data_IF_024222284821
#
_entry.id   IF_024222284821
#
_cell.length_a   1.000
_cell.length_b   1.000
_cell.length_c   1.000
_cell.angle_alpha   90.00
_cell.angle_beta   90.00
_cell.angle_gamma   90.00
#
_symmetry.space_group_name_H-M   'P 1'
#
loop_
_entity.id
_entity.type
_entity.pdbx_description
1 polymer ?
#
# COMPACT_ATOMS: atom_id res chain seq x y z
N UNK A 1 26.98 32.26 -12.33
CA UNK A 1 26.12 31.84 -11.26
C UNK A 1 24.53 31.37 -11.65
N UNK A 2 24.84 30.13 -11.05
CA UNK A 2 22.83 29.52 -11.11
C UNK A 2 23.12 28.97 -9.89
N UNK A 3 22.39 29.01 -8.79
CA UNK A 3 22.44 29.05 -7.25
C UNK A 3 21.45 27.45 -7.77
N UNK A 4 22.36 26.24 -7.09
CA UNK A 4 21.41 24.85 -7.08
C UNK A 4 21.12 24.47 -5.69
N UNK A 5 20.48 25.08 -5.27
CA UNK A 5 19.43 24.65 -3.96
C UNK A 5 19.51 23.71 -3.22
N UNK A 6 20.61 22.95 -3.22
CA UNK A 6 20.32 21.56 -2.70
C UNK A 6 19.31 21.72 -1.02
N UNK A 7 18.71 21.25 -1.30
CA UNK A 7 17.93 20.88 0.13
C UNK A 7 18.54 20.25 1.10
N UNK A 8 19.26 20.56 1.66
CA UNK A 8 19.90 19.81 3.09
C UNK A 8 18.53 19.16 3.84
N UNK A 9 18.97 17.60 4.21
CA UNK A 9 18.91 16.54 4.88
C UNK A 9 17.82 16.99 6.11
N UNK A 10 16.77 17.18 6.27
CA UNK A 10 16.31 17.63 7.54
C UNK A 10 16.37 16.33 8.14
N UNK A 11 17.55 16.35 9.44
CA UNK A 11 17.38 15.52 10.62
C UNK A 11 16.46 15.83 11.46
N UNK A 12 15.58 15.10 11.09
CA UNK A 12 14.74 14.47 12.44
C UNK A 12 15.02 13.43 12.87
N UNK A 13 15.92 12.97 14.08
CA UNK A 13 16.27 12.01 14.99
C UNK A 13 15.04 11.11 15.60
N UNK A 14 13.81 10.92 15.02
CA UNK A 14 12.93 9.62 15.37
C UNK A 14 13.70 8.27 15.54
N UNK A 15 13.38 7.87 16.48
CA UNK A 15 13.59 6.86 16.67
C UNK A 15 13.39 5.83 15.98
N UNK A 16 14.47 4.63 15.50
CA UNK A 16 14.17 3.48 14.10
C UNK A 16 12.94 2.82 14.22
N UNK A 17 12.21 3.01 13.61
CA UNK A 17 11.14 2.10 13.54
C UNK A 17 11.11 -0.01 13.47
N UNK A 18 10.20 -0.17 14.40
CA UNK A 18 10.13 -1.81 14.26
C UNK A 18 10.15 -2.53 12.76
N UNK A 19 10.83 -3.39 12.56
CA UNK A 19 10.36 -4.02 11.47
C UNK A 19 8.84 -4.95 10.73
N UNK A 20 8.56 -4.97 12.34
CA UNK A 20 6.74 -5.26 12.48
C UNK A 20 5.78 -4.39 11.94
N UNK A 21 4.76 -4.52 11.14
CA UNK A 21 3.53 -3.88 11.06
C UNK A 21 2.30 -4.71 11.29
N UNK A 22 1.50 -4.54 12.30
CA UNK A 22 0.53 -5.41 12.65
C UNK A 22 -0.65 -4.77 12.84
N UNK A 23 -2.13 -5.34 13.36
CA UNK A 23 -3.34 -5.05 13.43
C UNK A 23 -4.12 -5.15 14.75
N UNK A 24 -4.94 -4.15 14.96
CA UNK A 24 -5.46 -4.31 15.90
C UNK A 24 -6.96 -4.89 16.11
N UNK A 25 -7.75 -5.00 16.97
CA UNK A 25 -8.81 -6.30 17.75
C UNK A 25 -10.15 -5.19 16.81
N UNK A 26 -10.22 -3.92 17.38
CA UNK A 26 -11.49 -3.26 17.13
C UNK A 26 -11.12 -1.79 16.87
N UNK A 27 -12.18 -0.73 17.15
CA UNK A 27 -12.21 0.35 16.85
C UNK A 27 -11.62 1.35 18.03
N UNK A 28 -11.24 0.85 19.02
CA UNK A 28 -10.34 1.57 20.38
C UNK A 28 -9.19 0.77 20.80
N UNK A 29 -8.01 1.18 20.81
CA UNK A 29 -7.46 0.62 22.26
C UNK A 29 -7.40 0.12 23.04
N UNK A 30 -7.42 -1.62 23.28
CA UNK A 30 -7.14 -1.91 24.86
C UNK A 30 -6.12 -1.67 25.26
N UNK A 31 -5.88 -1.94 26.52
CA UNK A 31 -4.49 -1.58 27.57
C UNK A 31 -3.42 -2.70 26.84
N UNK A 32 -4.19 -4.36 26.59
CA UNK A 32 -3.27 -5.01 25.85
C UNK A 32 -2.22 -4.47 24.79
N UNK A 33 -3.19 -3.92 24.00
CA UNK A 33 -2.46 -3.29 22.82
C UNK A 33 -1.84 -1.75 22.94
N UNK A 34 -2.49 -1.38 23.85
CA UNK A 34 -1.17 -0.41 24.07
C UNK A 34 -0.02 -0.57 24.57
N UNK A 35 0.34 -1.59 25.27
CA UNK A 35 1.37 -2.66 26.05
C UNK A 35 1.96 -3.40 24.60
N UNK A 36 1.67 -3.76 23.70
CA UNK A 36 2.02 -4.42 22.50
C UNK A 36 2.44 -2.77 21.89
N UNK A 37 1.89 -1.73 21.36
CA UNK A 37 2.54 -1.54 20.58
C UNK A 37 3.69 -0.50 21.58
N UNK A 38 4.07 -0.45 22.47
CA UNK A 38 5.55 0.12 23.24
C UNK A 38 6.37 -0.72 22.31
N UNK A 39 5.87 -2.07 22.20
CA UNK A 39 7.42 -2.61 21.90
C UNK A 39 8.12 -2.55 20.59
N UNK A 40 9.88 -2.49 21.08
CA UNK A 40 10.46 -1.61 19.66
C UNK A 40 10.41 -2.18 18.07
N UNK A 41 10.12 -3.56 18.32
CA UNK A 41 10.04 -4.21 16.77
C UNK A 41 8.37 -4.27 15.95
N UNK A 42 7.33 -3.22 16.97
CA UNK A 42 6.44 -2.83 16.62
C UNK A 42 6.63 -1.18 15.87
N UNK A 43 6.91 -1.55 14.12
CA UNK A 43 7.13 -0.31 13.43
C UNK A 43 5.97 0.40 12.85
N UNK A 44 4.35 -0.54 12.69
CA UNK A 44 3.30 0.32 12.69
C UNK A 44 2.27 -0.61 12.74
N UNK A 45 1.33 -0.09 12.50
CA UNK A 45 -0.40 -0.33 12.25
C UNK A 45 -0.98 -0.17 10.92
N UNK A 46 -1.59 -1.46 10.54
CA UNK A 46 -2.92 -1.48 9.66
C UNK A 46 -4.09 -1.46 10.14
N UNK A 47 -4.93 -0.52 9.42
CA UNK A 47 -6.53 -0.44 9.98
C UNK A 47 -7.08 -2.05 9.34
N UNK A 48 -8.35 -2.58 9.64
CA UNK A 48 -9.12 -3.02 8.39
C UNK A 48 -10.20 -2.54 8.78
N UNK A 49 -11.25 -3.24 8.04
CA UNK A 49 -12.35 -2.78 7.99
C UNK A 49 -13.06 -2.68 9.56
N UNK A 50 -12.75 -3.68 10.58
CA UNK A 50 -13.33 -3.83 11.90
C UNK A 50 -12.67 -3.13 12.79
N UNK A 51 -11.84 -2.31 12.12
CA UNK A 51 -11.23 -0.83 12.95
C UNK A 51 -11.92 0.54 12.88
N UNK A 52 -12.95 0.10 12.37
CA UNK A 52 -13.76 1.50 11.22
C UNK A 52 -14.99 1.81 11.32
N UNK A 53 -15.39 2.79 11.92
CA UNK A 53 -17.18 2.97 12.06
C UNK A 53 -17.08 4.22 11.38
N UNK A 54 -16.61 5.32 11.15
CA UNK A 54 -16.16 6.40 10.37
C UNK A 54 -14.97 7.08 10.66
N UNK A 55 -15.01 8.39 9.53
CA UNK A 55 -13.48 9.30 9.28
C UNK A 55 -13.38 9.82 10.86
N UNK A 56 -14.15 10.12 11.49
CA UNK A 56 -13.66 11.29 13.04
C UNK A 56 -13.25 10.08 14.03
N UNK A 57 -14.26 8.73 13.73
CA UNK A 57 -13.47 7.62 14.85
C UNK A 57 -11.96 7.24 14.40
N UNK A 58 -11.92 7.15 13.19
CA UNK A 58 -10.23 6.59 13.12
C UNK A 58 -9.07 8.05 13.14
N UNK A 59 -10.06 8.86 12.71
CA UNK A 59 -8.90 9.79 13.67
C UNK A 59 -8.68 9.85 15.08
N UNK A 60 -9.75 9.57 15.86
CA UNK A 60 -9.37 9.65 17.64
C UNK A 60 -8.57 8.21 17.42
N UNK A 61 -8.71 6.99 17.01
CA UNK A 61 -7.79 6.48 17.16
C UNK A 61 -6.51 6.04 17.06
N UNK A 62 -6.45 7.05 15.93
CA UNK A 62 -4.83 7.22 14.87
C UNK A 62 -4.22 8.18 16.50
N UNK A 63 -4.65 8.60 16.98
CA UNK A 63 -4.39 9.84 18.05
C UNK A 63 -3.98 8.83 18.78
N UNK A 64 -4.47 8.23 19.54
CA UNK A 64 -4.88 7.27 20.86
C UNK A 64 -3.51 6.52 20.42
N UNK A 65 -3.81 5.55 19.38
CA UNK A 65 -1.65 5.28 19.22
C UNK A 65 -0.76 6.03 19.29
N UNK A 66 -1.18 7.30 18.78
CA UNK A 66 0.41 7.97 18.54
C UNK A 66 0.46 8.43 20.09
N UNK A 67 -0.34 9.13 20.86
CA UNK A 67 -0.50 8.92 22.24
C UNK A 67 0.36 8.24 23.03
N UNK A 68 0.51 6.62 22.65
CA UNK A 68 1.21 5.22 23.28
C UNK A 68 2.52 5.69 22.47
N UNK A 69 2.79 5.75 21.06
CA UNK A 69 4.10 5.64 20.12
C UNK A 69 3.98 6.34 19.44
N UNK A 70 4.70 7.62 19.20
CA UNK A 70 4.11 9.02 18.25
C UNK A 70 5.21 8.54 17.12
N UNK A 71 6.02 7.77 16.70
CA UNK A 71 6.27 7.26 15.56
C UNK A 71 5.89 6.05 14.82
N UNK A 72 4.46 5.56 15.28
CA UNK A 72 4.66 4.61 14.66
C UNK A 72 3.91 5.00 12.97
N UNK A 73 3.96 4.24 12.02
CA UNK A 73 3.48 4.01 10.98
C UNK A 73 1.65 3.74 11.16
N UNK A 74 0.87 4.28 10.35
CA UNK A 74 -0.45 4.34 10.31
C UNK A 74 -0.88 3.81 9.28
N UNK A 75 -1.35 3.01 8.59
CA UNK A 75 -1.33 2.21 6.89
C UNK A 75 -3.25 1.87 7.22
N UNK A 76 -3.33 2.24 5.77
CA UNK A 76 -5.21 0.99 5.84
C UNK A 76 -4.94 0.62 4.10
N UNK A 77 -5.68 -0.01 3.80
CA UNK A 77 -5.93 -0.51 2.50
C UNK A 77 -7.40 0.54 2.00
N UNK A 78 -7.00 2.06 1.52
CA UNK A 78 -7.89 2.66 0.94
C UNK A 78 -7.55 3.06 -0.22
N UNK A 79 -8.13 2.04 -0.99
CA UNK A 79 -7.54 1.76 -2.25
C UNK A 79 -9.00 2.32 -3.11
N UNK A 80 -10.22 2.23 -3.33
CA UNK A 80 -11.66 2.81 -3.58
C UNK A 80 -12.15 1.87 -4.30
N UNK A 81 -13.39 1.84 -4.53
CA UNK A 81 -14.17 1.34 -5.26
C UNK A 81 -14.51 -0.14 -4.09
N UNK A 82 -14.67 -1.32 -4.16
CA UNK A 82 -14.82 -2.92 -3.37
C UNK A 82 -13.55 -2.50 -2.25
N UNK A 83 -12.40 -2.01 -2.27
CA UNK A 83 -11.38 -1.73 -1.64
C UNK A 83 -11.41 -0.66 -0.89
N UNK A 84 -12.33 -0.23 0.62
CA UNK A 84 -12.76 0.92 0.85
C UNK A 84 -12.95 0.80 1.71
N UNK A 85 -12.50 0.99 3.19
CA UNK A 85 -12.31 0.66 4.40
C UNK A 85 -13.24 1.83 5.09
N UNK A 86 -12.87 3.12 4.88
CA UNK A 86 -13.29 4.34 5.68
C UNK A 86 -14.52 4.52 4.50
N UNK A 87 -15.64 4.84 4.58
CA UNK A 87 -16.94 4.56 3.77
C UNK A 87 -17.67 6.42 4.49
N UNK A 88 -17.93 6.19 5.50
CA UNK A 88 -18.63 7.61 6.31
C UNK A 88 -17.34 8.67 6.44
N UNK A 89 -17.60 9.63 6.13
CA UNK A 89 -16.70 10.97 6.79
C UNK A 89 -15.67 11.13 5.46
N UNK A 90 -15.94 10.36 4.48
CA UNK A 90 -15.04 10.53 3.36
C UNK A 90 -15.37 10.42 1.57
N UNK A 91 -14.89 10.73 0.91
CA UNK A 91 -15.00 10.58 -0.62
C UNK A 91 -15.57 9.14 -0.70
N UNK A 92 -17.02 8.08 -1.33
CA UNK A 92 -16.80 7.13 -1.84
C UNK A 92 -15.87 7.31 -3.42
N UNK A 93 -14.47 6.82 -3.31
CA UNK A 93 -14.04 6.61 -4.52
C UNK A 93 -14.31 5.58 -5.44
N UNK A 94 -14.67 6.13 -6.90
CA UNK A 94 -14.93 5.11 -7.34
C UNK A 94 -14.03 4.08 -7.87
N UNK A 95 -13.95 2.81 -8.55
CA UNK A 95 -12.95 1.60 -8.59
C UNK A 95 -11.81 2.60 -9.62
N UNK A 96 -10.48 2.09 -9.35
CA UNK A 96 -9.75 2.23 -10.51
C UNK A 96 -10.11 2.12 -12.23
N UNK A 97 -10.55 1.41 -12.28
CA UNK A 97 -10.96 0.53 -13.51
C UNK A 97 -11.92 1.63 -14.01
N UNK A 98 -13.13 2.32 -13.19
CA UNK A 98 -14.15 3.32 -13.38
C UNK A 98 -13.11 4.64 -13.47
N UNK A 99 -12.39 4.83 -13.07
CA UNK A 99 -11.15 6.28 -13.27
C UNK A 99 -10.57 6.00 -14.18
N UNK A 100 -10.04 4.96 -15.36
CA UNK A 100 -9.53 4.77 -16.47
C UNK A 100 -10.46 4.18 -17.43
N UNK A 101 -11.82 4.08 -17.25
CA UNK A 101 -12.66 4.22 -18.58
C UNK A 101 -12.05 4.74 -19.22
N UNK A 102 -12.27 5.81 -19.71
CA UNK A 102 -11.98 7.17 -20.93
C UNK A 102 -10.89 7.18 -21.01
N UNK A 103 -9.64 6.46 -20.70
CA UNK A 103 -8.22 6.52 -21.01
C UNK A 103 -8.10 6.73 -23.00
N UNK A 104 -8.86 6.01 -23.41
CA UNK A 104 -8.80 5.41 -25.14
C UNK A 104 -8.98 6.80 -25.72
N UNK A 105 -10.36 7.08 -25.57
CA UNK A 105 -11.17 8.42 -25.75
C UNK A 105 -10.62 9.52 -25.24
N UNK A 106 -9.66 10.08 -24.06
CA UNK A 106 -9.90 11.03 -23.54
C UNK A 106 -8.78 11.01 -22.43
N UNK A 107 -7.55 10.42 -23.22
CA UNK A 107 -6.17 10.56 -22.17
C UNK A 107 -5.71 11.42 -20.93
N UNK A 108 -5.34 12.48 -21.31
CA UNK A 108 -5.53 13.60 -20.73
C UNK A 108 -6.01 13.92 -19.34
N UNK A 109 -7.56 14.00 -19.83
CA UNK A 109 -8.61 14.37 -19.21
C UNK A 109 -8.84 12.80 -17.92
N UNK A 110 -8.70 11.82 -18.53
CA UNK A 110 -8.53 10.20 -17.56
C UNK A 110 -7.29 10.78 -16.52
N UNK A 111 -6.23 10.89 -17.17
CA UNK A 111 -4.88 10.64 -16.39
C UNK A 111 -5.40 11.91 -15.35
N UNK A 112 -5.88 13.20 -15.68
CA UNK A 112 -5.79 13.81 -14.70
C UNK A 112 -6.89 13.79 -13.44
N UNK A 113 -7.69 13.12 -14.32
CA UNK A 113 -8.76 13.11 -12.71
C UNK A 113 -8.43 11.15 -11.99
N UNK A 114 -7.30 10.78 -12.37
CA UNK A 114 -6.58 9.80 -11.57
C UNK A 114 -5.52 10.76 -10.61
N UNK A 115 -4.92 11.30 -11.09
CA UNK A 115 -3.96 12.86 -10.10
C UNK A 115 -4.68 13.44 -9.23
N UNK A 116 -6.20 13.60 -9.34
CA UNK A 116 -6.77 14.42 -8.88
C UNK A 116 -7.30 13.69 -7.43
N UNK A 117 -7.81 12.40 -8.16
CA UNK A 117 -8.22 11.01 -7.16
C UNK A 117 -7.39 10.84 -6.29
N UNK A 118 -5.69 10.73 -6.51
CA UNK A 118 -4.82 10.25 -5.58
C UNK A 118 -4.38 11.54 -4.63
N UNK A 119 -4.69 12.19 -5.02
CA UNK A 119 -4.30 14.18 -4.18
C UNK A 119 -5.83 14.26 -2.93
N UNK A 120 -6.83 13.94 -3.20
CA UNK A 120 -7.72 13.87 -2.62
C UNK A 120 -8.21 12.80 -1.77
N UNK A 121 -7.40 11.19 -2.29
CA UNK A 121 -7.35 10.67 -1.27
C UNK A 121 -6.31 10.39 -0.17
N UNK A 122 -5.36 11.00 -0.52
CA UNK A 122 -4.36 11.49 0.10
C UNK A 122 -4.40 12.37 1.08
N UNK A 123 -5.19 13.86 0.92
CA UNK A 123 -5.62 14.39 1.47
C UNK A 123 -6.43 13.96 2.98
N UNK A 124 -7.59 13.13 2.13
CA UNK A 124 -8.78 12.63 3.65
C UNK A 124 -7.49 11.26 4.06
N UNK A 125 -7.00 10.94 3.50
CA UNK A 125 -6.54 9.70 5.01
C UNK A 125 -5.53 10.33 5.46
N UNK A 126 -4.77 11.43 5.47
CA UNK A 126 -4.01 12.40 5.89
C UNK A 126 -4.87 12.78 7.00
N UNK A 127 -5.97 13.74 6.64
CA UNK A 127 -6.92 13.94 8.13
C UNK A 127 -7.93 13.09 8.42
N UNK A 128 -7.75 11.87 8.68
CA UNK A 128 -7.90 10.66 9.56
C UNK A 128 -6.82 9.87 10.78
N UNK A 129 -5.47 10.83 9.99
CA UNK A 129 -4.52 10.83 10.74
C UNK A 129 -3.67 9.59 10.59
N UNK A 130 -3.75 9.35 8.85
CA UNK A 130 -3.28 7.89 8.36
C UNK A 130 -1.38 8.24 7.58
N UNK A 131 -0.38 7.70 7.76
CA UNK A 131 0.79 8.35 7.49
C UNK A 131 0.51 7.55 6.00
N UNK A 132 0.25 6.49 5.56
CA UNK A 132 -0.10 5.85 4.27
C UNK A 132 -1.34 5.51 4.28
N UNK A 133 -1.75 5.01 2.80
CA UNK A 133 -2.45 3.92 2.06
C UNK A 133 -1.77 2.98 0.98
N UNK A 134 -2.26 1.48 1.26
CA UNK A 134 -1.42 0.70 0.10
C UNK A 134 -2.03 0.65 -0.94
N UNK A 135 -1.56 1.94 -1.57
CA UNK A 135 -2.11 2.52 -3.26
C UNK A 135 -1.04 2.75 -3.75
N UNK A 136 -1.01 2.74 -4.98
CA UNK A 136 -2.30 2.01 -6.21
C UNK A 136 -1.85 0.74 -6.14
N UNK A 137 -2.95 -0.08 -6.70
CA UNK A 137 -2.49 -1.42 -7.27
C UNK A 137 -1.67 -1.26 -9.15
N UNK A 138 -1.14 -1.70 -9.32
CA UNK A 138 -0.60 -1.67 -10.35
C UNK A 138 -0.09 -3.50 -11.19
N UNK A 139 -1.03 -4.10 -10.57
CA UNK A 139 -1.75 -5.23 -11.73
C UNK A 139 -2.36 -4.68 -12.92
N UNK A 140 -1.71 -5.35 -13.77
CA UNK A 140 -2.76 -5.13 -14.99
C UNK A 140 -3.85 -6.45 -15.19
N UNK A 141 -5.18 -6.57 -14.90
CA UNK A 141 -5.99 -6.83 -15.39
C UNK A 141 -6.19 -8.09 -16.26
N UNK A 142 -5.83 -9.39 -16.14
CA UNK A 142 -5.52 -10.18 -17.31
C UNK A 142 -6.97 -10.70 -17.35
N UNK A 143 -8.21 -10.46 -16.88
CA UNK A 143 -9.61 -11.04 -16.98
C UNK A 143 -9.79 -12.28 -15.90
N UNK A 144 -8.67 -12.94 -15.31
CA UNK A 144 -9.02 -14.30 -14.81
C UNK A 144 -9.18 -13.81 -13.07
N UNK A 145 -8.34 -12.88 -12.97
CA UNK A 145 -8.19 -12.55 -11.30
C UNK A 145 -9.48 -12.17 -10.67
N UNK A 146 -9.64 -13.25 -9.76
CA UNK A 146 -10.98 -12.58 -8.80
C UNK A 146 -10.09 -11.76 -7.69
N UNK A 147 -8.84 -11.80 -7.28
CA UNK A 147 -8.64 -10.65 -6.53
C UNK A 147 -8.33 -9.42 -7.38
N UNK A 148 -8.02 -8.86 -8.38
CA UNK A 148 -7.69 -8.04 -8.68
C UNK A 148 -8.96 -7.46 -9.73
N UNK A 149 -9.15 -7.62 -10.42
CA UNK A 149 -10.42 -7.00 -11.37
C UNK A 149 -10.62 -5.77 -11.61
N UNK A 150 -12.02 -4.89 -11.19
CA UNK A 150 -11.75 -3.78 -11.07
C UNK A 150 -10.89 -2.90 -10.01
N UNK A 151 -10.47 -3.38 -9.43
CA UNK A 151 -8.76 -2.98 -8.44
C UNK A 151 -7.85 -2.11 -9.85
N UNK A 152 -8.13 -2.66 -10.82
CA UNK A 152 -7.09 -2.31 -11.79
C UNK A 152 -6.78 -1.22 -12.66
N UNK A 153 -6.41 -0.42 -13.12
CA UNK A 153 -7.41 0.66 -13.83
C UNK A 153 -7.05 0.49 -15.20
N UNK A 154 -6.65 -0.74 -15.50
CA UNK A 154 -7.00 -1.46 -17.14
C UNK A 154 -6.20 -2.35 -17.19
N UNK A 155 -7.23 -2.91 -18.42
CA UNK A 155 -6.36 -4.58 -19.26
C UNK A 155 -4.85 -4.00 -19.98
N UNK A 156 -4.35 -2.67 -19.94
CA UNK A 156 -3.59 -2.50 -20.74
C UNK A 156 -1.77 -2.37 -20.35
N UNK A 157 -0.71 -2.65 -20.37
CA UNK A 157 -0.13 -2.37 -19.01
C UNK A 157 0.74 -1.14 -19.44
N UNK A 158 0.75 -0.15 -20.10
CA UNK A 158 0.94 1.09 -20.87
C UNK A 158 -0.30 1.96 -20.48
N UNK A 159 -1.66 1.66 -20.15
CA UNK A 159 -2.63 2.38 -19.98
C UNK A 159 -2.36 2.32 -18.06
N UNK A 160 -1.87 1.11 -17.01
CA UNK A 160 -2.05 1.33 -16.15
C UNK A 160 -0.66 2.04 -15.39
N UNK A 161 0.32 1.81 -16.36
CA UNK A 161 1.68 2.67 -15.70
C UNK A 161 1.43 4.18 -15.88
N UNK A 162 0.50 4.27 -16.80
CA UNK A 162 -0.14 6.16 -17.27
C UNK A 162 -0.61 6.41 -16.03
N UNK A 163 -1.83 5.79 -15.63
CA UNK A 163 -2.86 6.38 -14.98
C UNK A 163 -2.57 5.80 -13.16
N UNK A 164 -2.12 5.15 -13.02
CA UNK A 164 -1.25 4.76 -11.46
C UNK A 164 -0.35 5.70 -11.63
N UNK A 165 0.63 6.05 -12.83
CA UNK A 165 1.63 6.70 -12.73
C UNK A 165 0.91 8.68 -12.13
N UNK A 166 0.19 8.78 -12.80
CA UNK A 166 -0.66 10.23 -12.48
C UNK A 166 -1.54 10.40 -10.73
N UNK A 167 -1.91 8.80 -10.72
CA UNK A 167 -2.65 9.06 -8.71
C UNK A 167 -1.61 8.85 -8.06
N UNK A 168 -0.11 7.85 -8.66
CA UNK A 168 1.19 8.44 -7.36
C UNK A 168 1.43 9.98 -7.44
N UNK A 169 1.60 10.80 -8.16
CA UNK A 169 1.83 11.94 -8.33
C UNK A 169 0.48 13.07 -7.69
N UNK A 170 -0.52 12.56 -7.54
CA UNK A 170 -1.53 13.56 -6.70
C UNK A 170 -1.22 12.82 -4.87
N UNK A 171 -0.86 11.46 -4.67
CA UNK A 171 -0.71 10.87 -3.47
C UNK A 171 0.77 12.13 -3.09
N UNK A 172 1.99 12.19 -3.61
CA UNK A 172 2.61 12.84 -3.56
C UNK A 172 2.71 14.22 -3.39
N UNK A 173 1.62 14.84 -4.15
CA UNK A 173 1.09 16.42 -4.48
C UNK A 173 0.18 16.77 -3.13
N UNK A 174 -0.64 15.41 -2.70
CA UNK A 174 -1.09 15.70 -1.06
C UNK A 174 0.20 15.28 0.10
N UNK A 175 1.45 14.99 -0.28
CA UNK A 175 2.14 14.61 0.69
C UNK A 175 2.18 13.13 1.66
N UNK A 176 1.37 12.44 0.79
CA UNK A 176 1.04 11.11 1.11
C UNK A 176 2.08 10.00 0.15
N UNK A 177 2.53 9.14 0.70
CA UNK A 177 3.55 8.32 0.11
C UNK A 177 2.66 7.67 -0.61
N UNK A 178 3.26 6.69 -1.86
CA UNK A 178 2.99 5.92 -2.65
C UNK A 178 3.39 4.31 -2.58
N UNK A 179 2.37 3.75 -2.54
CA UNK A 179 2.61 1.89 -2.48
C UNK A 179 2.16 1.21 -3.18
N UNK A 180 2.96 0.68 -3.95
CA UNK A 180 2.85 -0.12 -5.56
C UNK A 180 2.81 -2.06 -5.36
N UNK A 181 1.53 -2.09 -5.60
CA UNK A 181 1.36 -3.50 -5.38
C UNK A 181 0.56 -4.49 -6.42
N UNK A 182 0.73 -5.44 -6.58
CA UNK A 182 1.44 -6.65 -5.81
C UNK A 182 2.58 -7.28 -6.66
N UNK A 183 3.69 -6.97 -6.44
CA UNK A 183 4.83 -7.18 -7.67
C UNK A 183 5.16 -8.40 -7.45
N UNK A 184 6.00 -9.00 -8.96
CA UNK A 184 5.52 -7.97 -10.29
C UNK A 184 4.33 -8.41 -10.75
N UNK A 185 3.04 -8.99 -10.52
CA UNK A 185 1.82 -8.57 -11.15
C UNK A 185 0.86 -9.82 -10.54
N UNK A 186 0.00 -9.55 -9.90
CA UNK A 186 -1.07 -10.59 -9.39
C UNK A 186 -2.43 -10.86 -10.58
N UNK A 187 -2.17 -9.63 -11.69
CA UNK A 187 -3.61 -9.56 -12.39
C UNK A 187 -3.99 -10.89 -13.34
N UNK A 188 -2.98 -11.57 -13.93
CA UNK A 188 -3.48 -12.71 -14.67
C UNK A 188 -3.31 -13.96 -13.82
N UNK A 189 -3.63 -14.41 -12.57
CA UNK A 189 -3.45 -15.71 -11.47
C UNK A 189 -4.99 -15.69 -11.23
N UNK A 190 -5.84 -16.88 -11.64
CA UNK A 190 -7.33 -16.96 -11.02
C UNK A 190 -7.44 -17.46 -9.44
N UNK A 191 -5.78 -18.26 -8.94
CA UNK A 191 -6.23 -18.66 -7.35
C UNK A 191 -6.42 -17.47 -6.79
N UNK A 192 -6.85 -17.36 -5.55
CA UNK A 192 -6.68 -16.65 -4.53
C UNK A 192 -5.88 -16.57 -3.56
N UNK A 193 -4.74 -15.92 -3.21
CA UNK A 193 -3.61 -16.00 -2.21
C UNK A 193 -4.25 -15.97 -0.66
N UNK A 194 -5.31 -15.79 -0.20
CA UNK A 194 -6.12 -15.85 0.55
C UNK A 194 -6.48 -17.20 0.99
N UNK A 195 -6.84 -17.67 0.18
CA UNK A 195 -7.00 -19.42 -0.17
C UNK A 195 -5.91 -20.29 -0.43
N UNK A 196 -5.56 -20.31 -1.32
CA UNK A 196 -4.06 -21.38 -1.82
C UNK A 196 -3.17 -20.33 -2.09
N UNK A 197 -2.19 -21.32 -2.22
CA UNK A 197 -0.46 -20.49 -2.71
C UNK A 197 -0.83 -20.42 -4.60
N UNK A 198 -1.21 -19.54 -4.83
CA UNK A 198 -0.96 -18.93 -6.60
C UNK A 198 0.11 -19.60 -7.56
N UNK A 199 -0.17 -19.51 -8.50
CA UNK A 199 1.29 -20.26 -9.08
C UNK A 199 0.77 -19.82 -10.90
N UNK A 200 1.98 -19.32 -11.30
CA UNK A 200 1.68 -18.29 -12.42
C UNK A 200 3.38 -18.79 -12.97
N UNK A 201 2.81 -19.75 -14.18
CA UNK A 201 4.12 -20.18 -15.38
C UNK A 201 4.39 -19.89 -16.17
N UNK A 202 4.07 -18.36 -16.35
CA UNK A 202 4.68 -17.67 -17.56
C UNK A 202 6.03 -17.29 -17.44
N UNK A 203 6.49 -17.49 -18.21
CA UNK A 203 8.19 -16.98 -18.39
C UNK A 203 8.08 -15.61 -18.21
N UNK A 204 9.71 -15.37 -17.61
CA UNK A 204 9.79 -13.87 -17.06
C UNK A 204 10.21 -12.50 -18.75
N UNK A 205 9.76 -13.28 -19.83
CA UNK A 205 9.79 -12.45 -20.76
C UNK A 205 8.45 -11.75 -21.08
N UNK A 206 7.38 -13.13 -20.58
CA UNK A 206 5.92 -12.94 -21.11
C UNK A 206 5.36 -11.43 -19.60
N UNK A 207 6.21 -11.72 -18.59
CA UNK A 207 5.79 -11.24 -17.36
C UNK A 207 6.48 -9.75 -17.48
N UNK A 208 7.84 -9.61 -18.07
CA UNK A 208 8.16 -8.31 -18.78
C UNK A 208 7.02 -7.58 -19.26
N UNK A 209 6.99 -8.26 -21.11
CA UNK A 209 6.44 -7.56 -21.64
C UNK A 209 4.97 -7.23 -21.49
N UNK A 210 4.59 -7.75 -20.01
CA UNK A 210 2.57 -7.50 -19.55
C UNK A 210 2.80 -6.96 -18.04
N UNK A 211 2.72 -7.38 -17.54
CA UNK A 211 2.42 -7.58 -15.90
C UNK A 211 3.68 -6.21 -15.19
N UNK A 212 5.02 -6.71 -15.42
CA UNK A 212 5.66 -5.83 -15.14
C UNK A 212 6.19 -4.92 -15.32
N UNK A 213 5.51 -4.66 -16.94
CA UNK A 213 5.67 -3.07 -17.17
C UNK A 213 4.78 -1.84 -16.32
N UNK A 214 3.65 -1.84 -15.94
CA UNK A 214 3.67 -0.20 -14.36
C UNK A 214 5.18 -0.45 -13.77
N UNK A 215 5.30 -1.67 -13.29
CA UNK A 215 6.47 -1.93 -12.26
C UNK A 215 7.46 -1.26 -12.28
N UNK A 216 8.17 -1.30 -13.61
CA UNK A 216 9.19 -0.68 -14.23
C UNK A 216 9.22 0.38 -14.32
N UNK A 217 8.08 1.05 -15.31
CA UNK A 217 7.87 2.42 -15.56
C UNK A 217 7.68 3.27 -14.24
N UNK A 218 7.41 2.98 -12.78
CA UNK A 218 7.20 3.49 -11.82
C UNK A 218 7.32 3.14 -11.06
N UNK A 219 8.75 2.23 -10.58
CA UNK A 219 9.79 2.00 -9.40
C UNK A 219 10.54 3.26 -9.18
N UNK A 220 10.80 4.05 -10.35
CA UNK A 220 11.57 5.84 -9.63
C UNK A 220 10.64 6.83 -8.80
N UNK A 221 9.22 6.53 -9.12
CA UNK A 221 7.93 7.31 -8.73
C UNK A 221 7.50 6.42 -7.30
N UNK A 222 7.70 5.44 -7.05
CA UNK A 222 7.14 4.38 -5.61
C UNK A 222 7.91 4.87 -4.58
N UNK A 223 7.27 4.95 -3.54
CA UNK A 223 8.20 5.27 -2.24
C UNK A 223 8.17 3.83 -1.38
N UNK A 224 7.45 3.14 -1.82
CA UNK A 224 7.27 1.91 -1.53
C UNK A 224 6.55 0.49 -2.09
N UNK A 225 6.66 -1.01 -2.08
CA UNK A 225 6.09 -1.70 -2.83
C UNK A 225 5.97 -3.15 -1.97
N UNK A 226 5.30 -3.66 -2.18
CA UNK A 226 4.76 -4.98 -1.66
C UNK A 226 4.51 -6.30 -2.66
N UNK A 227 4.88 -7.15 -3.05
CA UNK A 227 5.48 -8.57 -3.63
C UNK A 227 4.18 -9.05 -3.50
N UNK A 228 3.52 -9.80 -4.46
CA UNK A 228 2.63 -10.72 -4.32
C UNK A 228 2.81 -12.24 -3.38
N UNK A 229 2.01 -12.61 -2.52
CA UNK A 229 2.51 -13.97 -2.19
C UNK A 229 1.58 -15.21 -3.32
N UNK A 230 2.10 -14.66 -4.53
CA UNK A 230 2.31 -15.94 -5.64
C UNK A 230 3.76 -16.55 -6.49
N UNK A 231 3.68 -17.53 -6.53
CA UNK A 231 5.17 -18.24 -7.31
C UNK A 231 5.23 -17.85 -8.63
N UNK A 232 6.13 -17.90 -9.13
CA UNK A 232 6.58 -17.52 -10.39
C UNK A 232 7.63 -18.32 -10.82
N UNK A 233 6.68 -19.72 -11.53
CA UNK A 233 7.57 -21.16 -11.12
C UNK A 233 8.69 -20.95 -12.43
N UNK A 234 8.57 -20.06 -13.23
CA UNK A 234 9.33 -20.08 -14.40
C UNK A 234 10.68 -19.01 -13.89
N UNK A 235 10.73 -18.91 -13.00
CA UNK A 235 11.56 -17.50 -12.82
C UNK A 235 12.54 -18.26 -11.09
N UNK A 236 11.29 -18.45 -10.59
CA UNK A 236 11.74 -18.50 -8.84
C UNK A 236 10.80 -19.45 -8.07
N UNK A 237 11.11 -20.51 -7.82
CA UNK A 237 9.95 -21.68 -7.03
C UNK A 237 9.42 -20.86 -5.59
N UNK A 238 9.96 -19.60 -4.97
CA UNK A 238 9.55 -19.18 -4.16
C UNK A 238 8.51 -17.94 -4.71
N UNK A 239 7.37 -17.43 -3.27
CA UNK A 239 6.41 -16.76 -3.97
C UNK A 239 7.46 -15.39 -3.99
N UNK A 240 7.01 -14.24 -4.94
CA UNK A 240 8.01 -12.82 -4.66
C UNK A 240 8.35 -12.55 -3.54
N UNK A 241 7.35 -12.38 -2.34
CA UNK A 241 8.08 -11.81 -1.40
C UNK A 241 9.00 -12.76 -0.25
N UNK A 242 9.18 -13.69 -0.66
CA UNK A 242 10.22 -14.76 -0.39
C UNK A 242 11.33 -15.33 -1.13
N UNK A 243 11.44 -14.43 -2.43
CA UNK A 243 12.27 -14.33 -3.47
C UNK A 243 13.43 -13.64 -3.61
N UNK A 244 15.04 -13.77 -2.80
CA UNK A 244 16.02 -12.82 -3.21
C UNK A 244 16.12 -12.53 -4.42
N UNK A 245 15.77 -13.45 -5.60
CA UNK A 245 15.93 -13.58 -7.13
C UNK A 245 14.89 -12.42 -7.61
N UNK A 246 13.58 -12.62 -6.81
CA UNK A 246 12.57 -11.22 -7.04
C UNK A 246 12.85 -9.85 -6.40
N UNK A 247 13.31 -9.81 -5.54
CA UNK A 247 13.75 -8.93 -4.79
C UNK A 247 14.88 -8.33 -4.90
N UNK A 248 15.78 -9.00 -5.28
CA UNK A 248 17.06 -8.57 -6.35
C UNK A 248 16.74 -8.27 -7.28
N UNK A 249 15.91 -8.34 -7.98
CA UNK A 249 15.45 -7.92 -9.55
C UNK A 249 15.03 -6.65 -9.04
N UNK A 250 13.77 -6.16 -8.02
CA UNK A 250 13.58 -5.37 -8.06
C UNK A 250 14.55 -4.28 -7.40
N UNK A 251 15.40 -4.73 -6.58
CA UNK A 251 16.76 -3.47 -6.52
C UNK A 251 17.13 -3.18 -7.52
N UNK A 252 18.09 -4.06 -8.12
CA UNK A 252 18.96 -3.89 -8.69
C UNK A 252 18.58 -3.60 -10.48
N UNK A 253 18.01 -5.02 -10.80
CA UNK A 253 17.64 -4.49 -12.27
C UNK A 253 16.72 -3.06 -12.46
N UNK A 254 15.45 -3.37 -11.44
CA UNK A 254 14.47 -2.09 -11.34
C UNK A 254 15.14 -0.58 -10.68
N UNK A 255 16.62 -0.95 -10.04
CA UNK A 255 16.63 0.27 -9.49
C UNK A 255 16.04 0.71 -8.26
N UNK A 256 14.96 0.01 -7.91
CA UNK A 256 14.15 0.31 -6.56
C UNK A 256 14.64 0.74 -5.76
N UNK A 257 14.47 2.22 -5.06
CA UNK A 257 15.63 2.55 -3.81
C UNK A 257 14.18 2.85 -2.40
N UNK A 258 13.27 2.58 -2.77
CA UNK A 258 12.02 2.81 -1.50
C UNK A 258 12.33 1.78 -0.72
N UNK A 259 10.78 1.51 0.29
CA UNK A 259 10.73 0.07 1.18
C UNK A 259 10.18 -0.77 0.33
N UNK A 260 10.73 -2.51 0.73
CA UNK A 260 9.98 -3.26 0.71
C UNK A 260 8.71 -3.91 1.89
N UNK A 261 7.52 -4.15 1.51
CA UNK A 261 6.59 -4.25 2.24
C UNK A 261 6.96 -6.28 1.96
N UNK A 262 6.19 -6.67 2.97
CA UNK A 262 5.87 -7.92 2.86
C UNK A 262 4.45 -8.13 2.88
N UNK A 263 3.77 -8.89 2.35
CA UNK A 263 2.30 -8.69 1.99
C UNK A 263 2.23 -9.73 3.36
N UNK A 264 1.11 -9.78 3.75
CA UNK A 264 0.64 -10.49 5.13
C UNK A 264 1.22 -11.80 5.39
N UNK A 265 2.34 -12.41 6.21
CA UNK A 265 2.81 -13.30 6.29
C UNK A 265 1.87 -14.11 7.13
N UNK A 266 0.22 -13.53 7.75
CA UNK A 266 -0.83 -14.94 8.65
C UNK A 266 -1.16 -15.14 6.70
N UNK A 267 -1.17 -14.90 6.19
CA UNK A 267 -1.81 -15.58 4.85
C UNK A 267 -1.90 -16.98 4.33
N UNK A 268 -2.54 -17.68 3.76
CA UNK A 268 -2.74 -19.45 3.49
C UNK A 268 -1.33 -19.22 2.58
N UNK A 269 -1.43 -17.82 1.44
CA UNK A 269 -0.11 -18.22 0.63
C UNK A 269 1.31 -18.18 1.24
N UNK A 270 1.45 -17.96 2.58
CA UNK A 270 2.42 -17.67 2.96
C UNK A 270 2.61 -18.54 4.08
N UNK A 271 1.77 -20.12 4.00
CA UNK A 271 2.07 -21.18 4.68
C UNK A 271 2.96 -22.09 4.39
N UNK A 272 3.69 -22.02 3.50
CA UNK A 272 4.38 -22.70 2.51
C UNK A 272 6.02 -22.54 2.94
N UNK A 273 5.89 -21.21 3.30
CA UNK A 273 7.50 -21.16 4.05
C UNK A 273 7.69 -21.31 5.85
N UNK A 274 6.93 -21.99 5.97
CA UNK A 274 7.01 -22.83 7.40
C UNK A 274 6.09 -21.76 8.47
N UNK A 275 6.41 -21.41 10.33
CA UNK A 275 6.18 -21.38 11.42
C UNK A 275 6.09 -19.33 11.01
N UNK A 276 5.16 -18.77 11.44
CA UNK A 276 5.71 -17.26 11.82
C UNK A 276 7.08 -16.78 11.88
N UNK A 277 8.24 -17.08 12.63
CA UNK A 277 9.12 -16.87 12.72
C UNK A 277 10.01 -17.05 11.89
N UNK A 278 10.00 -18.38 11.22
CA UNK A 278 10.13 -19.05 9.77
C UNK A 278 10.23 -17.78 8.68
N UNK A 279 9.05 -17.86 8.14
CA UNK A 279 8.47 -16.73 7.35
C UNK A 279 8.80 -15.48 7.88
N UNK A 280 8.82 -14.58 8.54
CA UNK A 280 9.80 -13.71 8.97
C UNK A 280 10.96 -13.33 8.31
N UNK A 281 12.11 -14.09 9.40
CA UNK A 281 13.18 -14.40 9.14
C UNK A 281 13.69 -14.68 7.01
N UNK A 282 12.35 -15.30 6.81
CA UNK A 282 12.77 -15.19 5.16
C UNK A 282 12.49 -14.51 4.49
N UNK A 283 11.78 -13.72 4.68
CA UNK A 283 11.04 -12.54 4.16
C UNK A 283 12.08 -11.50 4.42
N UNK A 284 12.66 -10.82 5.74
CA UNK A 284 13.62 -10.46 5.90
C UNK A 284 14.97 -10.80 4.88
N UNK A 285 15.33 -12.02 4.70
CA UNK A 285 16.57 -12.34 4.24
C UNK A 285 16.12 -12.01 2.59
N UNK A 286 15.12 -12.52 2.36
CA UNK A 286 14.84 -11.74 1.21
C UNK A 286 15.01 -10.34 0.22
N UNK A 287 14.49 -9.47 1.64
CA UNK A 287 15.09 -8.13 0.77
C UNK A 287 14.07 -7.11 1.74
N UNK A 288 12.87 -7.87 2.23
CA UNK A 288 11.96 -7.08 3.12
C UNK A 288 12.28 -5.56 3.89
N UNK A 289 11.55 -4.82 4.00
CA UNK A 289 12.15 -3.77 5.17
C UNK A 289 11.20 -3.69 6.32
N UNK A 290 9.83 -4.08 6.22
CA UNK A 290 8.85 -4.19 6.93
C UNK A 290 7.82 -5.69 6.60
N UNK A 291 7.36 -6.19 7.50
CA UNK A 291 6.42 -7.58 7.43
C UNK A 291 5.78 -6.93 8.32
N UNK A 292 4.03 -7.30 7.48
CA UNK A 292 2.61 -7.40 7.87
C UNK A 292 2.26 -8.93 8.36
N UNK A 293 1.50 -8.81 9.45
CA UNK A 293 1.60 -9.59 10.29
C UNK A 293 0.27 -9.84 10.96
N UNK A 294 -1.00 -9.90 10.42
CA UNK A 294 -2.29 -9.18 10.52
C UNK A 294 -3.27 -10.75 11.01
N UNK A 295 -4.63 -10.62 11.56
CA UNK A 295 -5.60 -11.05 11.82
C UNK A 295 -5.06 -12.61 12.60
N UNK A 296 -3.93 -12.52 13.16
CA UNK A 296 -3.51 -13.42 14.31
C UNK A 296 -2.03 -13.01 15.14
N UNK A 297 -3.08 -12.79 16.39
CA UNK A 297 -2.44 -11.98 17.65
C UNK A 297 -0.85 -13.37 18.28
N UNK A 298 -1.15 -14.66 18.08
CA UNK A 298 -0.07 -15.56 18.25
C UNK A 298 1.07 -15.20 17.51
N UNK A 299 0.39 -15.47 16.20
CA UNK A 299 1.58 -15.36 15.04
C UNK A 299 2.76 -13.52 15.34
N UNK A 300 2.00 -12.92 15.43
CA UNK A 300 2.45 -11.57 15.22
C UNK A 300 3.08 -11.75 16.53
N UNK A 301 2.51 -12.10 17.88
CA UNK A 301 4.10 -11.97 18.86
C UNK A 301 5.35 -12.65 18.34
N UNK A 302 4.81 -14.02 17.96
CA UNK A 302 6.01 -14.96 17.42
C UNK A 302 7.08 -14.16 16.54
N UNK A 303 6.52 -12.88 15.29
CA UNK A 303 7.24 -12.59 14.35
C UNK A 303 7.95 -11.79 15.10
N UNK A 304 7.37 -10.67 16.30
CA UNK A 304 7.89 -9.52 16.75
C UNK A 304 8.90 -10.38 17.99
N UNK A 305 9.49 -11.53 18.14
CA UNK A 305 10.38 -12.07 19.31
C UNK A 305 11.37 -12.90 18.00
N UNK A 306 11.28 -13.09 17.45
CA UNK A 306 11.70 -13.35 15.99
C UNK A 306 12.62 -11.60 15.53
N UNK A 307 12.16 -11.42 15.46
CA UNK A 307 12.83 -9.39 15.04
C UNK A 307 13.75 -9.01 16.40
N UNK A 308 13.37 -9.33 17.49
CA UNK A 308 14.45 -8.57 18.68
C UNK A 308 15.60 -8.05 18.19
N UNK A 309 16.67 -8.65 17.39
CA UNK A 309 17.92 -8.75 16.80
C UNK A 309 18.12 -7.62 15.61
N UNK A 310 16.92 -7.83 14.79
CA UNK A 310 16.79 -7.13 13.52
C UNK A 310 17.32 -5.88 13.94
N UNK A 311 17.95 -5.23 13.27
CA UNK A 311 18.15 -3.36 12.90
C UNK A 311 17.37 -3.05 11.97
N UNK A 312 16.65 -2.12 12.37
CA UNK A 312 15.72 -0.97 11.68
C UNK A 312 15.99 -0.95 10.05
N UNK A 313 15.47 -0.86 9.13
CA UNK A 313 15.56 -0.29 8.21
C UNK A 313 15.65 1.45 8.26
N UNK A 314 16.73 1.84 8.09
CA UNK A 314 16.26 3.69 7.84
C UNK A 314 15.58 4.32 7.16
N UNK A 315 15.35 3.13 6.16
CA UNK A 315 14.13 4.14 5.28
C UNK A 315 12.81 4.08 5.35
N UNK A 316 12.34 3.18 6.66
CA UNK A 316 11.05 3.35 6.91
C UNK A 316 10.38 4.49 7.59
N UNK A 317 11.36 5.65 8.14
CA UNK A 317 11.06 6.66 8.24
C UNK A 317 10.65 7.77 7.64
N UNK A 318 10.77 7.16 5.75
CA UNK A 318 10.59 8.13 4.89
C UNK A 318 9.25 7.57 4.67
N UNK A 319 8.55 6.98 5.26
CA UNK A 319 6.68 6.86 4.75
C UNK A 319 6.06 7.20 5.74
N UNK A 320 6.46 8.30 6.63
CA UNK A 320 5.60 9.05 7.40
C UNK A 320 5.01 10.11 6.10
N UNK A 321 3.54 10.83 6.47
CA UNK A 321 3.20 11.58 6.22
C UNK A 321 3.91 13.17 6.32
N UNK A 322 4.25 13.48 5.34
CA UNK A 322 5.44 14.43 4.78
C UNK A 322 5.10 15.57 4.94
N UNK A 323 3.79 16.44 5.11
CA UNK A 323 3.14 17.79 5.50
C UNK A 323 2.15 17.63 6.81
N UNK A 324 1.82 19.14 7.24
CA UNK A 324 0.94 19.40 8.15
C UNK A 324 -0.16 18.45 7.65
N UNK A 325 -0.66 17.66 8.84
CA UNK A 325 -1.63 16.87 8.69
C UNK A 325 -2.75 17.91 8.52
N UNK A 326 -3.83 17.90 7.13
CA UNK A 326 -5.21 18.74 7.57
C UNK A 326 -6.38 18.06 8.84
N UNK A 327 -7.37 18.70 9.21
CA UNK A 327 -8.24 18.11 9.88
C UNK A 327 -9.67 17.87 9.05
N UNK A 328 -10.48 16.93 9.25
CA UNK A 328 -11.41 16.35 8.24
C UNK A 328 -12.80 17.65 8.06
N UNK A 329 -12.69 18.64 9.25
CA UNK A 329 -13.26 20.25 9.26
C UNK A 329 -12.85 21.24 8.25
N UNK A 330 -11.52 21.16 8.27
CA UNK A 330 -11.33 21.82 7.10
C UNK A 330 -10.93 21.53 5.33
N UNK A 331 -10.74 20.22 5.73
CA UNK A 331 -11.40 20.20 4.02
C UNK A 331 -12.17 20.35 3.07
N UNK A 332 -13.31 20.43 3.92
CA UNK A 332 -14.74 21.74 3.26
C UNK A 332 -14.23 22.66 2.46
N UNK A 333 -13.39 24.09 3.18
CA UNK A 333 -12.71 24.66 3.09
C UNK A 333 -11.90 24.93 1.68
N UNK A 334 -11.49 23.60 1.08
CA UNK A 334 -9.83 23.46 0.00
C UNK A 334 -11.30 23.25 -1.52
N UNK A 335 -11.01 24.41 -2.18
CA UNK A 335 -12.52 24.39 -3.53
C UNK A 335 -12.12 23.37 -4.19
N UNK A 336 -10.62 22.80 -4.31
CA UNK A 336 -10.04 21.43 -5.39
C UNK A 336 -10.99 20.56 -4.62
N UNK A 337 -10.73 20.14 -3.27
CA UNK A 337 -11.35 19.22 -3.08
C UNK A 337 -12.64 18.79 -2.73
N UNK A 338 -14.07 20.12 -2.48
CA UNK A 338 -14.93 20.20 -2.87
C UNK A 338 -15.27 19.90 -3.94
N UNK A 339 -14.95 20.35 -5.19
CA UNK A 339 -15.12 19.98 -6.31
C UNK A 339 -14.87 18.22 -6.81
N UNK A 340 -13.77 17.79 -6.39
CA UNK A 340 -13.56 16.76 -6.85
C UNK A 340 -14.46 15.22 -5.35
N UNK A 341 -14.45 15.60 -4.51
CA UNK A 341 -15.62 15.13 -3.53
C UNK A 341 -16.98 14.87 -4.23
N UNK A 342 -17.38 15.90 -4.75
CA UNK A 342 -18.85 15.85 -5.28
C UNK A 342 -18.94 14.85 -6.69
N UNK A 343 -17.52 15.53 -7.97
CA UNK A 343 -17.67 14.39 -8.85
C UNK A 343 -17.31 13.25 -8.77
N UNK A 344 -16.18 12.81 -7.32
CA UNK A 344 -15.78 11.30 -7.52
C UNK A 344 -16.93 10.43 -6.59
N UNK A 345 -17.97 11.01 -5.30
CA UNK A 345 -19.19 10.04 -5.01
C UNK A 345 -19.86 10.24 -6.35
N UNK A 346 -20.62 11.15 -7.33
CA UNK A 346 -21.61 10.49 -8.73
C UNK A 346 -20.78 9.55 -9.62
N UNK A 347 -19.41 9.33 -9.77
CA UNK A 347 -18.80 8.57 -10.83
C UNK A 347 -19.01 7.20 -10.00
N UNK A 348 -19.24 7.53 -8.85
CA UNK A 348 -18.33 5.65 -7.88
C UNK A 348 -20.42 5.52 -8.24
N UNK A 349 -21.74 6.24 -7.96
CA UNK A 349 -23.00 5.88 -7.75
C UNK A 349 -23.22 5.33 -9.21
N UNK A 350 -22.82 5.55 -9.94
CA UNK A 350 -23.62 5.14 -11.39
C UNK A 350 -22.88 3.43 -11.90
N UNK A 351 -22.27 2.82 -10.88
CA UNK A 351 -21.98 1.58 -11.36
C UNK A 351 -22.95 0.54 -10.16
N UNK A 352 -23.18 1.32 -8.76
CA UNK A 352 -24.29 0.32 -8.34
C UNK A 352 -25.78 0.07 -9.08
N UNK A 353 -26.07 0.95 -10.69
CA UNK A 353 -27.20 0.83 -10.62
C UNK A 353 -27.37 0.08 -12.35
N UNK A 354 -26.61 -0.93 -12.33
CA UNK A 354 -26.08 -1.94 -13.69
C UNK A 354 -25.88 -3.19 -13.17
#
# INVERSE_FOLDING_TARGET
>A
MADASARAPRSSSAPPLGPVMLDLEGTRLTDEERTLLRRPEVGGVILFARNVEAAAQVRELCGAMRAVRPELLIGIDQEGGRVQRIRDGVTRLPSMRRLGRDAASHPEVTRRLCQDSGWLLGMEMAACGLDLTFAPVLDVDGGTSTVIGDRSFSRFPETVAALAGAFIDGLHEAGMVAVGKHFPGHGSVAADSHLELPVDERSLEALRAHDLVPFERLAGQLDAMMPAHVVYSAFDPRPAGFSPAWLGMLRESLGFRGVIFSDDLSMAGAASAGSPAERARAALSAGCDMLLVCNDRAAALEVLDACRQHSPAPRLNRLRYSRARPTLESLPALSRWRRLHAHLEALGSDHQAT
#
